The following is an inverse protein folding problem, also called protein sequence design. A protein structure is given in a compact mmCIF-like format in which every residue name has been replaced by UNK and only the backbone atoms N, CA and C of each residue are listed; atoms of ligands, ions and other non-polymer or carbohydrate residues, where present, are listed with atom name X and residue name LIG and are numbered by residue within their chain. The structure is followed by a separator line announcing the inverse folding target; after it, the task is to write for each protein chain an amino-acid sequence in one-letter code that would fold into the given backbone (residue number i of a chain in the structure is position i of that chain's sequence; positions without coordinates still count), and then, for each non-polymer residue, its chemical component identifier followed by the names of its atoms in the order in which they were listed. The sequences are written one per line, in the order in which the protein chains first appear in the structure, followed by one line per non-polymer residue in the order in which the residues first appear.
data_IF_261577423813
#
_entry.id   IF_261577423813
#
_cell.length_a   1.000
_cell.length_b   1.000
_cell.length_c   1.000
_cell.angle_alpha   90.00
_cell.angle_beta   90.00
_cell.angle_gamma   90.00
#
_symmetry.space_group_name_H-M   'P 1'
#
loop_
_entity.id
_entity.type
_entity.pdbx_description
1 polymer ?
#
# COMPACT_ATOMS: atom_id res chain seq x y z
N UNK A 1 -11.12 17.42 1.52
CA UNK A 1 -10.20 17.51 3.13
C UNK A 1 -10.59 16.58 3.93
N UNK A 2 -9.35 16.25 4.84
CA UNK A 2 -10.00 15.72 6.01
C UNK A 2 -10.99 16.04 7.16
N UNK A 3 -11.72 17.58 7.12
CA UNK A 3 -12.80 18.04 7.63
C UNK A 3 -13.72 18.41 6.70
N UNK A 4 -15.16 17.32 6.57
CA UNK A 4 -16.26 17.68 5.76
C UNK A 4 -16.02 16.27 4.91
N UNK A 5 -15.69 15.45 4.69
CA UNK A 5 -15.61 14.61 3.46
C UNK A 5 -16.81 13.24 4.42
N UNK A 6 -17.01 12.99 3.19
CA UNK A 6 -18.30 11.89 3.46
C UNK A 6 -18.10 10.70 4.33
N UNK A 7 -16.97 10.11 4.53
CA UNK A 7 -16.41 9.03 5.31
C UNK A 7 -16.31 9.68 6.36
N UNK A 8 -15.82 10.13 6.89
CA UNK A 8 -15.60 11.01 8.19
C UNK A 8 -17.28 11.51 8.96
N UNK A 9 -17.89 11.63 7.80
CA UNK A 9 -19.58 11.89 8.33
C UNK A 9 -20.48 10.80 9.08
N UNK A 10 -19.67 9.62 7.99
CA UNK A 10 -20.49 8.07 8.12
C UNK A 10 -19.87 7.55 9.39
N UNK A 11 -18.37 7.66 9.59
CA UNK A 11 -17.89 6.96 10.81
C UNK A 11 -18.04 8.10 12.00
N UNK A 12 -18.16 9.14 11.98
CA UNK A 12 -18.70 10.21 13.02
C UNK A 12 -20.19 9.62 13.42
N UNK A 13 -20.95 9.55 12.78
CA UNK A 13 -22.66 8.84 12.83
C UNK A 13 -22.36 7.25 13.78
N UNK A 14 -22.20 6.26 13.01
CA UNK A 14 -22.19 5.03 13.19
C UNK A 14 -21.18 4.60 14.62
N UNK A 15 -19.88 5.74 14.85
CA UNK A 15 -18.67 4.96 15.83
C UNK A 15 -19.09 6.31 17.20
N UNK A 16 -19.23 7.09 16.92
CA UNK A 16 -19.00 8.14 17.80
C UNK A 16 -17.67 8.98 17.98
N UNK A 17 -17.54 10.21 17.72
CA UNK A 17 -15.95 10.32 18.15
C UNK A 17 -14.69 10.07 18.78
N UNK A 18 -15.53 9.48 19.91
CA UNK A 18 -14.48 8.89 20.94
C UNK A 18 -14.07 7.67 20.36
N UNK A 19 -14.28 7.12 19.74
CA UNK A 19 -14.27 5.86 19.30
C UNK A 19 -13.06 5.86 18.20
N UNK A 20 -12.91 6.95 17.19
CA UNK A 20 -12.42 7.24 16.13
C UNK A 20 -10.45 7.55 16.69
N UNK A 21 -9.64 7.46 15.56
CA UNK A 21 -9.04 8.05 15.41
C UNK A 21 -8.15 9.27 16.01
N UNK A 22 -6.93 9.72 17.02
CA UNK A 22 -7.19 11.07 16.95
C UNK A 22 -5.72 11.27 16.59
N UNK A 23 -4.84 10.85 15.75
CA UNK A 23 -3.04 11.39 15.92
C UNK A 23 -2.80 12.18 14.53
N UNK A 24 -3.91 12.49 13.61
CA UNK A 24 -4.60 13.74 13.16
C UNK A 24 -4.65 15.15 13.39
N UNK A 25 -4.97 14.98 15.14
CA UNK A 25 -5.73 16.45 15.81
C UNK A 25 -7.23 16.12 15.37
N UNK A 26 -7.66 15.37 14.45
CA UNK A 26 -9.03 15.79 14.58
C UNK A 26 -9.82 13.85 14.69
N UNK A 27 -11.37 13.85 15.04
CA UNK A 27 -11.68 12.31 15.06
C UNK A 27 -11.81 11.49 13.47
N UNK A 28 -10.84 10.92 12.96
CA UNK A 28 -10.70 10.97 11.93
C UNK A 28 -9.55 9.41 11.76
N UNK A 29 -10.77 8.29 11.34
CA UNK A 29 -10.32 6.88 10.88
C UNK A 29 -9.99 6.90 9.44
N UNK A 30 -8.48 6.27 8.80
CA UNK A 30 -8.48 6.03 7.53
C UNK A 30 -8.63 4.67 7.18
N UNK A 31 -8.78 3.71 8.24
CA UNK A 31 -9.52 2.58 8.12
C UNK A 31 -10.98 2.36 8.44
N UNK A 32 -11.80 3.53 8.30
CA UNK A 32 -12.76 3.75 8.54
C UNK A 32 -13.84 2.67 7.37
N UNK A 33 -15.20 2.49 8.10
CA UNK A 33 -15.80 1.92 6.97
C UNK A 33 -16.13 1.72 5.16
N UNK A 34 -15.74 3.20 4.98
CA UNK A 34 -15.93 3.56 3.25
C UNK A 34 -14.46 3.40 2.55
N UNK A 35 -13.76 3.88 4.46
CA UNK A 35 -12.15 3.24 3.04
C UNK A 35 -11.70 2.15 3.35
N UNK A 36 -12.64 1.48 4.03
CA UNK A 36 -12.13 -0.29 3.13
C UNK A 36 -12.62 -0.49 2.37
N UNK A 37 -13.66 0.05 1.41
CA UNK A 37 -14.14 -0.82 -0.14
C UNK A 37 -12.94 -0.20 -0.76
N UNK A 38 -12.49 0.76 -0.76
CA UNK A 38 -11.75 1.56 -1.45
C UNK A 38 -10.47 -0.10 -1.80
N UNK A 39 -10.02 -0.09 -0.33
CA UNK A 39 -8.99 -1.18 0.08
C UNK A 39 -9.13 -2.57 -0.91
N UNK A 40 -10.34 -3.58 -0.39
CA UNK A 40 -10.85 -4.30 -0.91
C UNK A 40 -10.66 -4.57 -2.30
N UNK A 41 -10.71 -3.51 -3.15
CA UNK A 41 -10.60 -2.91 -4.49
C UNK A 41 -9.08 -3.62 -5.03
N UNK A 42 -8.01 -3.19 -3.86
CA UNK A 42 -6.39 -3.28 -4.23
C UNK A 42 -6.42 -4.40 -3.84
N UNK A 43 -7.12 -5.31 -3.06
CA UNK A 43 -6.88 -7.07 -2.14
C UNK A 43 -7.20 -7.61 -3.51
N UNK A 44 -8.40 -7.17 -4.19
CA UNK A 44 -9.18 -8.09 -5.09
C UNK A 44 -7.88 -7.74 -6.25
N UNK A 45 -7.32 -6.93 -6.80
CA UNK A 45 -6.93 -6.81 -8.02
C UNK A 45 -5.40 -7.43 -7.52
N UNK A 46 -4.84 -7.52 -6.85
CA UNK A 46 -3.60 -8.56 -6.33
C UNK A 46 -3.71 -9.47 -6.46
N UNK A 47 -4.72 -10.09 -5.75
CA UNK A 47 -5.09 -11.32 -6.03
C UNK A 47 -5.36 -12.18 -7.85
N UNK A 48 -6.52 -11.50 -8.31
CA UNK A 48 -6.29 -11.50 -10.26
C UNK A 48 -5.59 -11.45 -10.60
N UNK A 49 -4.21 -10.65 -10.46
CA UNK A 49 -3.15 -10.51 -11.05
C UNK A 49 -2.21 -11.44 -10.96
N UNK A 50 -1.94 -12.15 -9.28
CA UNK A 50 -1.63 -13.33 -9.37
C UNK A 50 -2.17 -14.42 -9.69
N UNK A 51 -3.19 -14.42 -9.97
CA UNK A 51 -4.21 -15.86 -10.52
C UNK A 51 -3.77 -15.59 -12.06
N UNK A 52 -3.52 -14.70 -12.77
CA UNK A 52 -3.35 -14.45 -14.07
C UNK A 52 -2.30 -14.89 -14.48
N UNK A 53 -1.21 -14.74 -13.60
CA UNK A 53 0.54 -14.86 -13.26
C UNK A 53 0.46 -16.61 -13.63
N UNK A 54 -0.34 -17.06 -12.52
CA UNK A 54 0.10 -18.68 -12.21
C UNK A 54 -1.00 -19.73 -13.04
N UNK A 55 -2.22 -19.12 -13.63
CA UNK A 55 -3.06 -19.94 -14.34
C UNK A 55 -2.45 -19.87 -15.63
N UNK A 56 -1.54 -19.33 -16.31
CA UNK A 56 -1.20 -18.89 -17.77
C UNK A 56 -0.04 -18.80 -17.94
N UNK A 57 0.73 -18.62 -17.29
CA UNK A 57 2.00 -18.92 -17.23
C UNK A 57 2.86 -17.88 -17.41
N UNK A 58 4.34 -17.47 -17.66
CA UNK A 58 4.97 -15.93 -18.19
C UNK A 58 5.26 -16.38 -19.25
N UNK A 59 5.28 -15.52 -19.71
CA UNK A 59 5.18 -14.89 -21.12
C UNK A 59 5.20 -13.61 -21.82
N UNK A 60 5.85 -13.04 -22.35
CA UNK A 60 6.33 -11.69 -23.10
C UNK A 60 5.37 -11.00 -23.51
N UNK A 61 4.05 -11.67 -23.99
CA UNK A 61 2.68 -11.11 -24.65
C UNK A 61 1.81 -10.75 -22.83
N UNK A 62 1.78 -11.35 -21.87
CA UNK A 62 1.36 -11.82 -20.71
C UNK A 62 1.88 -9.81 -19.98
N UNK A 63 3.01 -10.02 -19.97
CA UNK A 63 3.87 -9.23 -19.06
C UNK A 63 3.61 -8.12 -19.99
N UNK A 64 3.74 -7.50 -21.16
CA UNK A 64 2.91 -6.55 -22.06
C UNK A 64 1.62 -5.87 -21.82
N UNK A 65 0.69 -7.16 -21.20
CA UNK A 65 -0.78 -6.56 -21.37
C UNK A 65 -0.35 -5.81 -19.98
N UNK A 66 0.21 -7.04 -18.80
CA UNK A 66 0.19 -6.30 -17.54
C UNK A 66 0.67 -4.89 -17.07
N UNK A 67 2.00 -4.77 -18.29
CA UNK A 67 2.38 -3.36 -18.18
C UNK A 67 1.42 -2.22 -18.89
N UNK A 68 0.31 -2.27 -20.14
CA UNK A 68 -0.48 -1.32 -21.02
C UNK A 68 -1.21 -1.35 -19.67
N UNK A 69 -2.17 -2.66 -18.97
CA UNK A 69 -2.68 -2.03 -17.85
C UNK A 69 -2.52 -1.36 -16.61
N UNK A 70 -1.13 -1.37 -16.22
CA UNK A 70 -0.46 -0.11 -15.29
C UNK A 70 -0.57 1.04 -15.43
N UNK A 71 0.14 1.61 -17.16
CA UNK A 71 -0.40 2.40 -17.53
C UNK A 71 -1.46 2.99 -17.92
N UNK A 72 -2.53 2.58 -18.55
CA UNK A 72 -3.64 2.87 -18.40
C UNK A 72 -4.05 3.02 -17.08
N UNK A 73 -4.51 2.14 -15.92
CA UNK A 73 -4.30 2.65 -14.55
C UNK A 73 -3.90 3.83 -14.28
N UNK A 74 -2.82 4.29 -14.76
CA UNK A 74 -2.34 5.37 -14.08
C UNK A 74 -2.41 6.45 -15.08
N UNK A 75 -2.64 6.37 -16.32
CA UNK A 75 -3.33 7.69 -16.90
C UNK A 75 -5.21 7.73 -16.31
N UNK A 76 -5.49 6.82 -16.59
CA UNK A 76 -7.18 7.13 -15.60
C UNK A 76 -7.35 7.81 -14.33
N UNK A 77 -5.89 7.12 -13.24
CA UNK A 77 -5.74 7.98 -12.16
C UNK A 77 -5.67 9.46 -12.20
N UNK A 78 -4.89 9.36 -13.08
CA UNK A 78 -4.23 11.07 -12.93
C UNK A 78 -5.49 11.99 -13.63
N UNK A 79 -6.46 11.34 -14.54
CA UNK A 79 -7.36 12.17 -15.24
C UNK A 79 -8.49 11.92 -14.28
N UNK A 80 -9.05 10.90 -13.76
CA UNK A 80 -9.86 11.16 -12.03
C UNK A 80 -9.70 11.72 -10.97
N UNK A 81 -8.41 12.46 -10.57
CA UNK A 81 -7.97 13.08 -9.98
C UNK A 81 -8.18 14.47 -9.75
N UNK A 82 -8.46 15.15 -11.22
CA UNK A 82 -9.79 16.29 -11.77
C UNK A 82 -10.87 16.06 -10.99
N UNK A 83 -10.91 15.22 -10.81
CA UNK A 83 -12.89 15.18 -10.25
C UNK A 83 -12.96 14.92 -8.68
N UNK A 84 -11.62 13.55 -8.80
CA UNK A 84 -12.05 12.98 -7.35
C UNK A 84 -10.16 13.06 -6.78
N UNK A 85 -9.40 13.88 -6.47
CA UNK A 85 -8.61 13.81 -5.65
C UNK A 85 -7.98 12.38 -5.20
N UNK A 86 -6.28 12.48 -5.67
CA UNK A 86 -5.85 11.13 -5.37
C UNK A 86 -5.28 11.95 -3.85
N UNK A 87 -5.46 10.98 -2.68
CA UNK A 87 -5.67 10.79 -1.21
C UNK A 87 -5.99 9.59 -0.21
N UNK A 88 -4.53 9.63 0.16
CA UNK A 88 -3.85 8.20 0.58
C UNK A 88 -4.58 8.25 2.05
N UNK A 89 -5.02 9.44 2.40
CA UNK A 89 -5.80 8.90 3.90
C UNK A 89 -7.43 8.82 4.05
N UNK A 90 -8.14 8.93 2.54
CA UNK A 90 -9.47 9.00 2.47
C UNK A 90 -9.51 7.53 1.32
N UNK A 91 -8.28 6.61 1.21
CA UNK A 91 -8.46 5.63 0.40
C UNK A 91 -9.21 5.77 -0.99
N UNK A 92 -8.74 7.97 -2.00
CA UNK A 92 -9.92 7.59 -2.88
C UNK A 92 -9.62 6.76 -4.21
N UNK A 93 -11.00 6.70 -4.87
CA UNK A 93 -10.78 5.97 -5.71
C UNK A 93 -9.84 6.18 -7.14
N UNK A 94 -8.75 7.41 -7.18
CA UNK A 94 -7.82 7.89 -8.17
C UNK A 94 -6.76 7.35 -7.13
N UNK A 95 -6.61 7.19 -5.90
CA UNK A 95 -5.34 6.33 -5.51
C UNK A 95 -5.18 5.39 -5.53
N UNK A 96 -6.83 4.35 -5.52
CA UNK A 96 -6.82 3.07 -5.44
C UNK A 96 -6.38 3.01 -7.53
N UNK A 97 -6.50 3.38 -8.36
CA UNK A 97 -6.27 3.03 -9.69
C UNK A 97 -4.64 3.51 -9.30
N UNK A 98 -4.02 4.64 -8.89
CA UNK A 98 -2.96 4.95 -8.82
C UNK A 98 -2.08 3.99 -8.31
N UNK A 99 -2.65 2.97 -7.29
CA UNK A 99 -1.50 2.17 -6.41
C UNK A 99 -1.45 0.87 -7.66
N UNK A 100 -2.40 0.52 -7.99
CA UNK A 100 -2.85 -0.59 -8.63
C UNK A 100 -2.36 -0.41 -10.35
N UNK A 101 -1.95 0.41 -10.64
CA UNK A 101 -1.13 1.20 -11.80
C UNK A 101 0.18 0.98 -11.76
N UNK A 102 1.35 1.62 -10.57
CA UNK A 102 2.28 1.32 -9.82
C UNK A 102 2.41 -0.13 -9.80
N UNK A 103 2.19 -1.02 -9.09
CA UNK A 103 2.18 -2.06 -8.31
C UNK A 103 1.99 -3.07 -9.52
N UNK A 104 1.37 -3.36 -10.95
CA UNK A 104 1.36 -3.91 -12.01
C UNK A 104 2.77 -3.54 -12.37
N UNK A 105 2.95 -1.76 -12.83
CA UNK A 105 4.21 -1.74 -13.15
C UNK A 105 5.83 -2.15 -13.00
N UNK A 106 5.67 -1.79 -11.30
CA UNK A 106 6.55 -2.77 -10.81
C UNK A 106 7.04 -4.21 -10.58
N UNK A 107 5.57 -4.68 -10.31
CA UNK A 107 5.61 -6.55 -10.83
C UNK A 107 6.08 -6.55 -11.75
N UNK A 108 5.84 -5.75 -12.82
CA UNK A 108 6.23 -6.57 -14.48
C UNK A 108 7.51 -6.41 -14.89
N UNK A 109 7.93 -5.48 -13.98
CA UNK A 109 9.58 -4.97 -14.28
C UNK A 109 10.37 -6.24 -13.44
N UNK A 110 9.64 -6.34 -12.35
CA UNK A 110 10.33 -7.57 -11.44
C UNK A 110 10.50 -8.74 -12.02
N UNK A 111 9.37 -8.83 -12.95
CA UNK A 111 9.28 -10.32 -13.90
C UNK A 111 9.89 -10.84 -14.19
N UNK A 112 10.25 -9.04 -15.32
CA UNK A 112 11.23 -9.11 -16.60
C UNK A 112 12.80 -9.47 -15.80
N UNK A 113 12.74 -8.66 -14.88
CA UNK A 113 14.17 -8.90 -14.73
C UNK A 113 14.84 -10.23 -14.23
N UNK A 114 13.82 -10.87 -13.09
CA UNK A 114 13.86 -12.44 -12.81
C UNK A 114 14.12 -13.59 -13.65
N UNK A 115 12.65 -13.54 -14.20
CA UNK A 115 12.26 -14.61 -15.13
C UNK A 115 13.21 -14.57 -16.38
N UNK A 116 13.13 -13.21 -17.46
CA UNK A 116 13.93 -13.28 -18.50
C UNK A 116 15.12 -12.96 -19.02
N UNK A 117 15.47 -11.46 -18.28
CA UNK A 117 16.80 -10.69 -17.99
C UNK A 117 18.00 -11.75 -17.47
N UNK A 118 17.56 -12.38 -16.32
CA UNK A 118 18.24 -13.10 -15.23
C UNK A 118 18.08 -14.12 -15.16
N UNK A 119 17.20 -15.06 -15.59
CA UNK A 119 17.05 -16.42 -15.25
C UNK A 119 17.90 -16.61 -14.39
N UNK A 120 17.29 -17.60 -13.07
CA UNK A 120 18.34 -18.06 -12.23
C UNK A 120 19.28 -17.16 -11.15
N UNK A 121 18.90 -15.23 -11.48
CA UNK A 121 19.29 -15.25 -10.39
C UNK A 121 18.69 -15.23 -9.24
N UNK A 122 19.92 -15.24 -7.80
CA UNK A 122 19.41 -15.85 -6.81
C UNK A 122 18.82 -14.75 -5.94
N UNK A 123 17.26 -14.46 -5.65
CA UNK A 123 16.94 -13.45 -5.13
C UNK A 123 15.99 -14.06 -4.13
N UNK A 124 16.43 -15.39 -3.41
CA UNK A 124 16.26 -15.55 -1.93
C UNK A 124 16.11 -15.31 -1.13
N UNK A 125 17.09 -13.90 -1.00
CA UNK A 125 17.26 -13.04 -0.14
C UNK A 125 15.86 -12.19 0.11
N UNK A 126 15.35 -11.44 -0.95
CA UNK A 126 14.08 -10.80 -1.02
C UNK A 126 12.81 -11.52 -0.75
N UNK A 127 12.71 -12.86 -1.76
CA UNK A 127 11.86 -14.03 -1.38
C UNK A 127 11.53 -14.41 0.49
N UNK A 128 12.77 -14.88 0.80
CA UNK A 128 12.28 -14.59 2.29
C UNK A 128 11.07 -13.67 3.11
N UNK A 129 12.00 -12.79 2.75
CA UNK A 129 11.45 -10.71 3.17
C UNK A 129 9.89 -11.02 2.83
N UNK A 130 9.64 -10.91 1.35
CA UNK A 130 8.28 -11.09 1.27
C UNK A 130 7.80 -12.20 1.49
N UNK A 131 7.88 -13.22 1.62
CA UNK A 131 6.85 -14.32 2.59
C UNK A 131 6.87 -14.37 4.15
N UNK A 132 7.53 -13.55 4.60
CA UNK A 132 7.15 -13.23 6.09
C UNK A 132 7.07 -11.93 6.23
N UNK A 133 6.19 -11.01 5.53
CA UNK A 133 6.02 -9.57 5.36
C UNK A 133 5.57 -9.21 7.36
N UNK A 134 5.07 -10.46 7.75
CA UNK A 134 4.08 -9.73 9.02
C UNK A 134 5.15 -9.56 10.48
N UNK A 135 6.67 -10.64 9.83
CA UNK A 135 7.51 -10.50 10.72
C UNK A 135 8.13 -9.79 10.59
N UNK A 136 8.29 -9.03 9.92
CA UNK A 136 9.46 -8.24 9.51
C UNK A 136 9.10 -7.04 10.16
N UNK A 137 7.23 -6.01 9.94
CA UNK A 137 6.46 -5.72 10.15
C UNK A 137 6.60 -5.53 11.87
N UNK A 138 6.53 -6.61 12.55
CA UNK A 138 6.97 -6.54 13.96
C UNK A 138 8.05 -6.43 14.77
N UNK A 139 9.13 -6.98 13.69
CA UNK A 139 10.57 -6.23 14.12
C UNK A 139 10.75 -5.30 13.75
N UNK A 140 10.33 -4.31 12.70
CA UNK A 140 10.79 -2.78 13.25
C UNK A 140 9.80 -1.97 14.41
N UNK A 141 8.54 -2.40 14.64
CA UNK A 141 8.17 -1.75 15.98
C UNK A 141 8.87 -2.36 17.09
N UNK A 142 9.09 -3.41 17.25
CA UNK A 142 10.04 -3.91 18.34
C UNK A 142 11.34 -3.22 18.49
N UNK A 143 11.82 -2.51 17.33
CA UNK A 143 13.47 -2.36 17.01
C UNK A 143 13.13 -0.66 17.39
N UNK A 144 12.20 0.01 17.07
CA UNK A 144 12.01 1.17 17.33
C UNK A 144 11.23 1.65 18.50
N UNK A 145 10.47 0.42 19.06
CA UNK A 145 10.30 0.31 20.49
C UNK A 145 11.36 0.35 21.54
N UNK A 146 12.44 -0.51 21.35
CA UNK A 146 13.65 -0.49 22.00
C UNK A 146 14.56 0.50 21.77
N UNK A 147 15.01 1.22 20.49
CA UNK A 147 15.46 2.91 20.50
C UNK A 147 14.70 3.58 21.58
N UNK A 148 13.57 3.57 21.31
CA UNK A 148 12.96 4.44 23.03
C UNK A 148 13.47 4.01 23.99
N UNK A 149 13.12 2.76 24.12
CA UNK A 149 13.85 2.48 25.87
C UNK A 149 15.29 2.97 26.46
N UNK A 150 15.75 2.72 25.46
CA UNK A 150 17.37 2.90 25.76
C UNK A 150 17.79 3.86 25.92
N UNK A 151 18.45 4.79 26.81
CA UNK A 151 18.20 6.31 27.35
C UNK A 151 19.61 6.78 27.38
N UNK A 152 20.13 7.70 26.93
CA UNK A 152 21.57 8.19 26.61
C UNK A 152 22.07 9.39 27.32
N UNK A 153 23.03 9.32 27.84
CA UNK A 153 23.82 10.24 29.01
C UNK A 153 23.03 11.74 29.29
N UNK A 154 22.08 12.17 28.07
CA UNK A 154 21.65 13.33 28.49
C UNK A 154 19.89 12.81 28.58
N UNK A 155 19.43 11.64 28.89
CA UNK A 155 18.38 11.35 29.20
C UNK A 155 17.48 11.38 28.04
N UNK A 156 17.57 11.78 26.58
CA UNK A 156 17.40 11.51 25.62
C UNK A 156 16.90 9.66 25.24
N UNK A 157 15.48 9.25 24.35
CA UNK A 157 15.82 8.22 24.17
C UNK A 157 17.44 7.91 22.96
N UNK A 158 17.82 6.83 22.68
CA UNK A 158 18.34 6.70 21.79
C UNK A 158 18.02 6.90 20.48
N UNK A 159 16.82 6.65 19.86
CA UNK A 159 16.24 6.80 18.74
C UNK A 159 16.34 8.53 18.11
N UNK A 160 16.18 9.50 19.29
CA UNK A 160 16.08 10.62 18.94
C UNK A 160 17.36 11.57 19.21
N UNK A 161 18.72 10.19 19.11
CA UNK A 161 19.63 11.03 19.48
C UNK A 161 20.18 10.47 17.95
N UNK A 162 19.86 9.59 17.32
CA UNK A 162 20.09 8.79 15.82
C UNK A 162 19.53 9.99 14.68
#
# INVERSE_FOLDING_TARGET
TMEGNFVRTVDLWLFGPDHLYHGEGIAFDPEGLLSTLPAIVNVLAGYLTGHYLIKEGLSYERLAKLLLIGVLCLAAAYVWDWVFPINKKLWTSSYVLLTIGLDLLLLSLIIYTTDFLKPGWNYRFFEIFGMNSLFVYLLSEYLLTALQFIRVADGQSLFAFL
#
